data_IF_761261428801
#
_entry.id   IF_761261428801
#
_cell.length_a   1.000
_cell.length_b   1.000
_cell.length_c   1.000
_cell.angle_alpha   90.00
_cell.angle_beta   90.00
_cell.angle_gamma   90.00
#
_symmetry.space_group_name_H-M   'P 1'
#
loop_
_entity.id
_entity.type
_entity.pdbx_description
1 polymer ?
#
# COMPACT_ATOMS: atom_id res chain seq x y z
N UNK A 1 -4.43 -17.26 31.48
CA UNK A 1 -4.73 -16.54 30.26
C UNK A 1 -5.36 -15.04 30.53
N UNK A 2 -5.17 -14.11 30.19
CA UNK A 2 -6.22 -13.58 30.32
C UNK A 2 -7.40 -12.80 29.27
N UNK A 3 -8.81 -12.75 29.47
CA UNK A 3 -9.68 -12.53 28.70
C UNK A 3 -9.62 -11.34 27.94
N UNK A 4 -10.38 -11.59 26.90
CA UNK A 4 -10.19 -10.51 25.65
C UNK A 4 -10.97 -8.96 26.60
N UNK A 5 -11.86 -9.13 26.92
CA UNK A 5 -12.69 -8.29 28.32
C UNK A 5 -11.30 -7.78 29.22
N UNK A 6 -10.46 -8.68 29.41
CA UNK A 6 -9.75 -7.87 30.81
C UNK A 6 -8.66 -7.10 30.33
N UNK A 7 -8.16 -7.50 28.82
CA UNK A 7 -7.34 -6.25 28.48
C UNK A 7 -7.65 -5.43 27.62
N UNK A 8 -8.73 -5.91 27.54
CA UNK A 8 -9.10 -4.28 26.70
C UNK A 8 -9.21 -3.24 27.97
N UNK A 9 -9.79 -3.48 28.93
CA UNK A 9 -10.65 -2.36 30.46
C UNK A 9 -8.92 -1.73 30.77
N UNK A 10 -7.67 -2.82 30.41
CA UNK A 10 -6.52 -2.48 31.38
C UNK A 10 -5.78 -1.61 30.67
N UNK A 11 -6.02 -2.24 29.23
CA UNK A 11 -4.78 -1.13 27.88
C UNK A 11 -5.79 -0.24 27.18
N UNK A 12 -6.88 -0.32 26.43
CA UNK A 12 -7.38 0.56 25.82
C UNK A 12 -8.63 0.16 25.86
N UNK A 13 -9.50 0.93 26.92
CA UNK A 13 -10.89 1.04 27.25
C UNK A 13 -12.00 1.81 26.11
N UNK A 14 -12.62 1.21 25.44
CA UNK A 14 -13.78 1.75 24.60
C UNK A 14 -12.65 1.81 23.09
N UNK A 15 -11.63 1.73 22.89
CA UNK A 15 -10.48 1.75 21.58
C UNK A 15 -11.28 1.32 20.32
N UNK A 16 -11.40 -0.21 20.84
CA UNK A 16 -12.53 -1.45 19.88
C UNK A 16 -13.23 -0.81 19.15
N UNK A 17 -12.83 -1.40 17.89
CA UNK A 17 -14.04 -1.04 16.75
C UNK A 17 -13.67 0.13 16.40
N UNK A 18 -13.25 1.43 17.04
CA UNK A 18 -12.96 2.62 16.61
C UNK A 18 -12.70 3.30 14.90
N UNK A 19 -11.84 1.78 15.03
CA UNK A 19 -11.26 2.76 13.63
C UNK A 19 -11.93 1.59 12.20
N UNK A 20 -12.46 1.54 11.47
CA UNK A 20 -13.17 0.98 10.33
C UNK A 20 -12.30 0.39 9.22
N UNK A 21 -11.38 -0.48 9.83
CA UNK A 21 -10.35 -0.94 8.57
C UNK A 21 -11.44 -2.06 8.00
N UNK A 22 -11.91 -1.28 7.04
CA UNK A 22 -12.64 -2.31 6.05
C UNK A 22 -11.99 -1.65 4.73
N UNK A 23 -10.78 -2.44 4.69
CA UNK A 23 -10.29 -2.56 3.35
C UNK A 23 -10.62 -3.41 2.32
N UNK A 24 -11.09 -2.78 0.62
CA UNK A 24 -10.99 -3.44 0.45
C UNK A 24 -9.66 -5.00 -0.43
N UNK A 25 -9.70 -5.78 -0.51
CA UNK A 25 -8.52 -6.86 -1.11
C UNK A 25 -8.45 -6.75 -2.56
N UNK A 26 -7.41 -6.74 -3.09
CA UNK A 26 -7.51 -6.99 -4.49
C UNK A 26 -7.82 -8.32 -4.71
N UNK A 27 -8.34 -9.41 -4.16
CA UNK A 27 -9.08 -10.70 -4.58
C UNK A 27 -10.48 -10.40 -4.85
N UNK A 28 -10.84 -8.99 -4.66
CA UNK A 28 -12.45 -8.83 -4.96
C UNK A 28 -12.49 -7.76 -6.50
N UNK A 29 -11.20 -7.26 -6.84
CA UNK A 29 -10.98 -7.04 -8.17
C UNK A 29 -10.71 -8.37 -8.83
N UNK A 30 -9.76 -8.87 -8.69
CA UNK A 30 -9.32 -10.24 -9.18
C UNK A 30 -10.42 -11.47 -9.71
N UNK A 31 -11.77 -11.29 -9.34
CA UNK A 31 -12.59 -12.13 -8.85
C UNK A 31 -13.57 -11.50 -9.88
N UNK A 32 -13.27 -9.96 -10.21
CA UNK A 32 -14.35 -8.99 -11.16
C UNK A 32 -13.78 -9.27 -12.45
N UNK A 33 -12.43 -9.73 -12.73
CA UNK A 33 -11.83 -9.58 -13.47
C UNK A 33 -11.83 -10.49 -14.30
N UNK A 34 -11.93 -11.73 -13.49
CA UNK A 34 -11.99 -13.33 -14.20
C UNK A 34 -13.94 -13.64 -14.07
N UNK A 35 -14.86 -12.93 -14.02
CA UNK A 35 -16.28 -12.99 -13.54
C UNK A 35 -16.36 -13.81 -13.03
N UNK A 36 -16.34 -14.10 -12.18
CA UNK A 36 -16.31 -15.13 -10.86
C UNK A 36 -17.40 -14.15 -10.40
N UNK A 37 -18.74 -15.10 -9.96
CA UNK A 37 -19.18 -14.30 -8.94
C UNK A 37 -19.30 -15.02 -7.55
N UNK A 38 -19.11 -13.55 -6.97
CA UNK A 38 -19.02 -13.44 -5.11
C UNK A 38 -19.81 -13.42 -4.40
N UNK A 39 -19.87 -14.43 -3.03
CA UNK A 39 -20.50 -14.48 -2.06
C UNK A 39 -20.07 -13.68 -0.99
N UNK A 40 -20.39 -12.45 -0.50
CA UNK A 40 -19.63 -11.42 0.65
C UNK A 40 -20.59 -10.92 1.35
N UNK A 41 -20.02 -10.92 2.83
CA UNK A 41 -20.53 -10.65 4.08
C UNK A 41 -21.22 -9.08 4.00
N UNK A 42 -21.93 -8.90 4.60
CA UNK A 42 -22.68 -7.27 4.19
C UNK A 42 -21.58 -6.38 4.84
N UNK A 43 -21.13 -5.31 4.35
CA UNK A 43 -20.26 -4.59 4.09
C UNK A 43 -20.23 -3.29 3.01
N UNK A 44 -20.11 -2.10 3.72
CA UNK A 44 -19.65 -0.96 3.17
C UNK A 44 -18.57 -0.98 1.61
N UNK A 45 -17.26 -1.86 1.49
CA UNK A 45 -16.40 -1.94 0.41
C UNK A 45 -16.04 -0.73 -0.05
N UNK A 46 -15.91 0.22 0.74
CA UNK A 46 -15.25 1.49 0.62
C UNK A 46 -16.57 2.10 -0.59
N UNK A 47 -17.55 1.49 -0.83
CA UNK A 47 -18.53 2.42 -1.60
C UNK A 47 -18.36 1.30 -3.23
N UNK A 48 -17.38 0.68 -3.33
CA UNK A 48 -16.65 0.10 -4.60
C UNK A 48 -18.08 -0.55 -5.05
N UNK A 49 -18.03 -2.12 -3.89
CA UNK A 49 -18.94 -3.20 -4.12
C UNK A 49 -20.58 -3.16 -3.60
N UNK A 50 -21.67 -3.15 -4.58
CA UNK A 50 -23.08 -2.95 -4.04
C UNK A 50 -23.54 -4.26 -3.98
N UNK A 51 -24.21 -4.26 -2.64
CA UNK A 51 -24.92 -6.02 -2.80
C UNK A 51 -25.90 -5.84 -3.73
N UNK A 52 -26.41 -7.23 -4.05
CA UNK A 52 -27.11 -7.49 -4.86
C UNK A 52 -26.83 -7.00 -6.45
N UNK A 53 -25.95 -6.01 -6.49
CA UNK A 53 -25.53 -5.67 -8.06
C UNK A 53 -24.03 -6.25 -8.54
N UNK A 54 -23.08 -6.59 -7.46
CA UNK A 54 -21.80 -6.87 -7.86
C UNK A 54 -21.72 -7.79 -7.42
N UNK A 55 -22.01 -8.72 -5.78
CA UNK A 55 -22.55 -9.61 -5.42
C UNK A 55 -23.15 -10.02 -4.66
N UNK A 56 -23.26 -11.45 -4.19
CA UNK A 56 -24.20 -11.96 -3.46
C UNK A 56 -24.72 -11.87 -2.10
N UNK A 57 -24.85 -11.12 -1.24
CA UNK A 57 -24.75 -10.49 -0.01
C UNK A 57 -25.31 -11.56 1.28
N UNK A 58 -24.12 -11.65 2.45
CA UNK A 58 -24.60 -12.71 3.50
C UNK A 58 -24.82 -11.74 4.66
N UNK A 59 -25.70 -11.66 5.15
CA UNK A 59 -25.72 -11.00 6.53
C UNK A 59 -25.06 -11.41 7.63
N UNK A 60 -24.52 -10.16 8.73
CA UNK A 60 -24.08 -10.58 9.57
C UNK A 60 -24.09 -11.68 10.80
N UNK A 61 -25.76 -11.70 10.53
CA UNK A 61 -26.47 -12.61 11.25
C UNK A 61 -26.61 -13.65 10.86
N UNK A 62 -26.27 -14.45 9.81
CA UNK A 62 -26.26 -15.21 8.97
C UNK A 62 -27.94 -15.72 8.32
N UNK A 63 -28.56 -15.35 8.96
CA UNK A 63 -30.28 -15.18 8.53
C UNK A 63 -30.48 -15.70 7.22
N UNK A 64 -30.07 -14.92 6.05
CA UNK A 64 -30.20 -15.03 4.49
C UNK A 64 -29.62 -16.34 3.98
N UNK A 65 -28.91 -16.60 4.53
CA UNK A 65 -27.97 -18.46 4.08
C UNK A 65 -28.67 -19.39 3.25
N UNK A 66 -29.75 -19.70 3.89
CA UNK A 66 -30.58 -20.49 2.69
C UNK A 66 -31.16 -20.16 1.68
N UNK A 67 -31.63 -18.54 1.44
CA UNK A 67 -31.72 -17.93 0.57
C UNK A 67 -30.15 -17.93 -0.81
N UNK A 68 -29.29 -17.66 0.06
CA UNK A 68 -28.25 -17.54 -0.75
C UNK A 68 -27.72 -18.57 -1.53
N UNK A 69 -27.78 -19.48 -0.68
CA UNK A 69 -27.47 -21.19 -1.02
C UNK A 69 -28.31 -21.15 -2.94
N UNK A 70 -29.77 -20.66 -2.52
CA UNK A 70 -30.65 -20.85 -3.93
C UNK A 70 -30.05 -20.29 -4.87
N UNK A 71 -29.69 -18.92 -4.41
CA UNK A 71 -28.99 -17.69 -5.48
C UNK A 71 -27.78 -18.73 -6.33
N UNK A 72 -26.96 -19.30 -5.14
CA UNK A 72 -25.56 -19.34 -6.21
C UNK A 72 -25.95 -20.92 -6.87
N UNK A 73 -26.65 -21.52 -6.68
CA UNK A 73 -27.13 -22.48 -7.62
C UNK A 73 -28.01 -21.98 -9.20
N UNK A 74 -28.37 -20.89 -8.93
CA UNK A 74 -28.66 -20.27 -10.16
C UNK A 74 -27.58 -19.65 -10.67
N UNK A 75 -26.72 -21.02 -12.24
CA UNK A 75 -26.09 -20.36 -13.09
C UNK A 75 -26.47 -18.77 -13.34
N UNK A 76 -27.42 -18.77 -13.98
CA UNK A 76 -27.87 -17.70 -14.63
C UNK A 76 -27.89 -15.92 -14.45
N UNK A 77 -28.47 -16.61 -12.46
CA UNK A 77 -28.19 -15.43 -12.13
C UNK A 77 -26.87 -14.88 -11.84
N UNK A 78 -26.20 -15.72 -11.24
CA UNK A 78 -24.34 -15.72 -10.93
C UNK A 78 -23.55 -15.17 -12.21
N UNK A 79 -24.20 -15.43 -13.15
CA UNK A 79 -23.19 -15.16 -14.41
C UNK A 79 -24.15 -13.51 -14.42
N UNK A 80 -24.95 -13.39 -14.56
CA UNK A 80 -25.72 -11.48 -14.67
C UNK A 80 -24.99 -10.99 -13.29
N UNK A 81 -24.84 -11.12 -11.98
CA UNK A 81 -24.02 -10.29 -10.93
C UNK A 81 -22.30 -10.63 -11.01
N UNK A 82 -21.55 -11.29 -11.82
CA UNK A 82 -20.52 -10.81 -12.28
C UNK A 82 -20.41 -10.66 -13.69
N UNK A 83 -21.48 -10.28 -14.49
CA UNK A 83 -20.86 -9.44 -15.63
C UNK A 83 -21.27 -7.87 -15.29
N UNK A 84 -22.13 -7.45 -14.60
CA UNK A 84 -22.42 -6.25 -13.75
C UNK A 84 -21.20 -6.01 -12.88
N UNK A 85 -20.55 -6.39 -12.11
CA UNK A 85 -19.44 -5.97 -11.27
C UNK A 85 -18.55 -6.13 -12.16
N UNK A 86 -17.88 -7.06 -13.75
CA UNK A 86 -16.95 -6.31 -14.41
C UNK A 86 -17.40 -5.25 -15.53
N UNK A 87 -18.61 -5.32 -15.84
CA UNK A 87 -18.82 -3.55 -16.48
C UNK A 87 -18.92 -2.76 -15.92
N UNK A 88 -18.70 -1.98 -14.58
CA UNK A 88 -19.02 -1.29 -13.42
C UNK A 88 -17.70 -1.09 -12.62
N UNK A 89 -16.86 -2.05 -12.43
CA UNK A 89 -15.57 -2.10 -11.79
C UNK A 89 -14.54 -1.95 -12.63
N UNK A 90 -15.04 -3.02 -13.56
CA UNK A 90 -13.45 -2.96 -14.63
C UNK A 90 -13.09 -2.42 -15.46
N UNK A 91 -14.29 -2.45 -16.35
CA UNK A 91 -14.62 -1.39 -17.34
C UNK A 91 -14.39 -0.12 -17.19
N UNK A 92 -14.81 0.08 -15.83
CA UNK A 92 -14.81 1.79 -15.47
C UNK A 92 -13.49 2.37 -15.38
N UNK A 93 -12.31 1.49 -15.67
CA UNK A 93 -10.77 1.75 -15.23
C UNK A 93 -10.47 3.27 -14.15
N UNK A 94 -11.70 2.85 -13.35
CA UNK A 94 -11.47 3.85 -11.85
C UNK A 94 -10.25 3.31 -10.92
N UNK A 95 -10.12 1.78 -10.77
CA UNK A 95 -9.23 1.61 -10.04
C UNK A 95 -7.89 0.42 -10.91
N UNK A 96 -7.36 1.55 -11.48
CA UNK A 96 -6.19 0.76 -12.00
C UNK A 96 -4.63 1.25 -11.70
N UNK A 97 -3.70 1.38 -11.07
CA UNK A 97 -2.50 1.63 -10.79
C UNK A 97 -2.21 2.59 -11.63
N UNK A 98 -3.06 2.60 -13.25
CA UNK A 98 -2.26 4.52 -13.64
C UNK A 98 -3.39 5.51 -13.49
N UNK A 99 -4.51 5.20 -13.17
CA UNK A 99 -5.62 5.77 -12.47
C UNK A 99 -4.80 6.22 -10.74
N UNK A 100 -4.56 5.20 -10.02
CA UNK A 100 -3.85 5.49 -9.04
C UNK A 100 -2.93 7.12 -8.67
N UNK A 101 -1.62 6.27 -9.54
CA UNK A 101 -0.60 7.16 -9.87
C UNK A 101 -1.17 8.58 -10.31
N UNK A 102 -2.02 8.44 -11.32
CA UNK A 102 -2.77 10.12 -11.80
C UNK A 102 -3.28 10.77 -10.69
N UNK A 103 -3.95 9.84 -9.55
CA UNK A 103 -4.68 10.92 -8.36
C UNK A 103 -3.70 11.21 -8.15
N UNK A 104 -2.51 10.20 -7.26
CA UNK A 104 -1.74 11.05 -6.30
C UNK A 104 -0.97 11.98 -7.09
N UNK A 105 -0.10 12.15 -8.31
CA UNK A 105 0.17 13.27 -9.09
C UNK A 105 -0.39 14.87 -8.80
N UNK A 106 -1.74 14.29 -9.27
CA UNK A 106 -2.46 15.69 -9.38
C UNK A 106 -2.59 16.05 -7.52
N UNK A 107 -2.58 15.25 -6.80
CA UNK A 107 -2.71 15.64 -5.40
C UNK A 107 -1.98 16.36 -5.09
N UNK A 108 -0.10 15.98 -5.04
CA UNK A 108 0.31 16.12 -4.93
C UNK A 108 0.85 17.71 -5.50
N UNK A 109 0.08 17.97 -6.59
CA UNK A 109 0.03 18.93 -7.67
C UNK A 109 -0.12 20.28 -6.80
N UNK A 110 -1.64 19.88 -6.14
CA UNK A 110 -2.28 21.41 -5.25
C UNK A 110 -1.75 21.06 -4.05
N UNK A 111 -0.67 20.55 -3.82
CA UNK A 111 0.34 21.13 -2.27
C UNK A 111 1.47 21.79 -2.47
N UNK A 112 1.70 21.57 -4.05
CA UNK A 112 2.83 22.43 -4.26
C UNK A 112 2.63 23.62 -4.70
N UNK A 113 1.09 24.16 -4.70
CA UNK A 113 0.96 25.71 -4.80
C UNK A 113 0.77 26.47 -3.20
N UNK A 114 1.13 25.62 -2.03
CA UNK A 114 1.42 26.46 -1.02
C UNK A 114 3.18 26.84 -1.29
N UNK A 115 3.51 28.30 -0.86
CA UNK A 115 4.76 28.52 -0.69
C UNK A 115 5.51 27.81 -0.25
N UNK A 116 6.87 27.58 -1.55
CA UNK A 116 7.65 26.73 -0.91
C UNK A 116 8.05 27.15 0.60
N UNK A 117 8.12 25.61 1.74
CA UNK A 117 8.71 25.59 3.03
C UNK A 117 9.99 26.87 3.06
N UNK A 118 9.70 27.54 4.27
CA UNK A 118 10.67 28.77 4.50
C UNK A 118 12.22 28.00 4.59
N UNK A 119 11.84 26.81 4.98
CA UNK A 119 13.31 25.93 4.92
C UNK A 119 13.68 25.65 3.05
N UNK A 120 13.70 26.26 1.98
CA UNK A 120 14.24 26.48 0.73
C UNK A 120 15.59 26.68 0.79
N UNK A 121 16.08 27.36 1.60
CA UNK A 121 17.47 27.69 1.59
C UNK A 121 18.19 26.46 2.60
N UNK A 122 17.71 25.83 3.40
CA UNK A 122 18.12 24.63 4.02
C UNK A 122 18.27 23.37 3.35
N UNK A 123 17.38 23.19 2.49
CA UNK A 123 17.59 22.26 1.09
C UNK A 123 18.80 22.80 -0.07
N UNK A 124 18.74 23.69 -0.55
CA UNK A 124 19.92 24.10 -1.16
C UNK A 124 21.14 24.09 -0.61
N UNK A 125 20.97 24.15 1.24
CA UNK A 125 22.27 24.01 2.15
C UNK A 125 22.87 22.56 1.95
N UNK A 126 21.95 21.64 2.02
CA UNK A 126 22.01 19.92 1.78
C UNK A 126 22.44 19.76 0.54
N UNK A 127 21.63 19.78 -0.38
CA UNK A 127 22.11 19.53 -1.75
C UNK A 127 23.78 19.80 -2.25
N UNK A 128 24.24 21.05 -1.56
CA UNK A 128 25.24 21.54 -1.64
C UNK A 128 26.64 20.62 -0.90
N UNK A 129 26.01 20.14 0.71
CA UNK A 129 27.07 19.61 1.20
C UNK A 129 26.84 17.95 0.46
N UNK A 130 25.63 17.49 -0.17
CA UNK A 130 25.89 16.04 -0.89
C UNK A 130 26.64 15.78 -1.94
N UNK A 131 26.85 17.14 -2.66
CA UNK A 131 27.72 17.48 -3.90
C UNK A 131 28.62 17.75 -3.70
N UNK A 132 29.20 18.52 -2.87
CA UNK A 132 30.68 18.89 -2.25
C UNK A 132 30.73 18.50 -0.88
N UNK A 133 31.23 17.29 -0.72
CA UNK A 133 31.16 17.15 0.94
C UNK A 133 32.50 17.10 1.13
N UNK A 134 33.63 17.00 0.43
CA UNK A 134 34.97 17.79 0.85
C UNK A 134 34.59 19.36 1.09
N UNK A 135 34.26 20.08 0.73
CA UNK A 135 34.15 21.05 1.61
C UNK A 135 33.76 21.58 2.79
N UNK A 136 32.47 20.12 3.83
CA UNK A 136 31.78 20.60 4.52
C UNK A 136 32.53 19.06 5.86
N UNK A 137 33.09 17.82 5.19
CA UNK A 137 34.48 17.48 5.67
C UNK A 137 35.29 16.74 5.14
N UNK A 138 35.99 17.86 4.95
CA UNK A 138 37.79 17.76 4.30
C UNK A 138 38.79 17.15 5.09
N UNK A 139 38.42 16.60 6.47
CA UNK A 139 39.26 15.31 6.93
C UNK A 139 38.93 14.11 6.48
N UNK A 140 37.70 14.00 6.95
CA UNK A 140 36.87 12.52 6.57
C UNK A 140 36.97 12.26 4.80
N UNK A 141 36.83 13.18 3.94
CA UNK A 141 37.28 12.62 2.52
C UNK A 141 38.50 12.82 2.03
N UNK A 142 39.78 13.68 3.15
CA UNK A 142 40.68 13.27 2.81
C UNK A 142 41.14 11.56 3.35
N UNK A 143 40.78 11.34 4.75
CA UNK A 143 41.01 9.99 5.02
C UNK A 143 40.63 8.77 4.25
N UNK A 144 39.26 8.71 3.39
CA UNK A 144 39.05 7.67 2.95
C UNK A 144 39.27 7.80 1.61
N UNK A 145 39.57 8.88 1.12
CA UNK A 145 41.08 9.18 -0.14
C UNK A 145 42.33 8.46 -0.19
N UNK A 146 42.98 8.52 1.10
CA UNK A 146 44.41 7.83 1.31
C UNK A 146 43.79 6.68 1.86
N UNK A 147 42.89 6.12 2.51
CA UNK A 147 42.72 4.47 2.99
C UNK A 147 42.40 3.99 1.54
N UNK A 148 41.20 4.32 0.46
CA UNK A 148 41.52 3.89 -0.97
C UNK A 148 42.75 3.58 -1.48
N UNK A 149 43.47 4.58 -1.80
CA UNK A 149 44.63 4.60 -2.38
C UNK A 149 45.90 3.88 -1.58
N UNK A 150 45.59 3.50 -0.81
CA UNK A 150 46.65 2.57 0.02
C UNK A 150 46.50 1.28 -0.07
N UNK A 151 44.99 1.11 -0.30
CA UNK A 151 44.15 -0.20 -0.41
C UNK A 151 44.72 -0.54 -1.91
N UNK A 152 44.16 0.40 -2.82
CA UNK A 152 45.01 0.26 -4.44
C UNK A 152 46.31 0.24 -4.27
N UNK A 153 46.99 0.77 -3.68
CA UNK A 153 48.61 0.65 -3.67
C UNK A 153 48.80 -0.79 -3.36
N UNK A 154 48.11 -1.18 -2.46
CA UNK A 154 48.67 -2.83 -1.45
C UNK A 154 48.16 -3.91 -2.45
N UNK A 155 47.17 -3.65 -3.18
CA UNK A 155 46.40 -4.22 -3.88
C UNK A 155 47.40 -4.51 -5.58
N UNK A 156 48.21 -3.70 -5.71
CA UNK A 156 48.87 -3.36 -7.18
C UNK A 156 50.27 -4.19 -6.73
N UNK A 157 50.43 -3.93 -5.54
CA UNK A 157 52.23 -4.67 -5.28
C UNK A 157 51.98 -5.99 -5.15
N UNK A 158 50.51 -6.78 -4.99
CA UNK A 158 50.42 -7.99 -5.08
C UNK A 158 50.27 -8.74 -3.20
N UNK A 159 50.15 -7.75 -2.69
CA UNK A 159 50.17 -8.02 -0.89
C UNK A 159 49.02 -8.16 -0.48
N UNK A 160 47.72 -8.66 -1.40
CA UNK A 160 46.95 -9.54 -0.88
C UNK A 160 46.90 -10.78 -0.06
N UNK A 161 47.90 -11.50 -0.28
CA UNK A 161 48.02 -13.03 0.40
C UNK A 161 47.94 -12.49 1.95
N UNK A 162 47.89 -11.67 2.83
CA UNK A 162 47.84 -11.27 4.14
C UNK A 162 46.39 -11.02 4.81
N UNK A 163 45.70 -10.17 4.16
CA UNK A 163 44.89 -9.34 5.06
C UNK A 163 43.25 -10.48 4.69
N UNK A 164 43.21 -11.61 4.37
CA UNK A 164 42.19 -12.78 4.11
C UNK A 164 42.44 -14.25 5.20
N UNK A 165 42.21 -13.27 6.69
CA UNK A 165 42.12 -15.01 7.19
C UNK A 165 40.85 -13.96 8.81
#
# INVERSE_FOLDING_TARGET
MADFSEVETAVFPNLDNNICLATVSPRHFEACMTKTCQVLVEGNYAGVFKPGLHYIEVKKDWSNVPEVIEKIKDPIYCEQIAERAYQDIILSGNYTYRKFVQEVLDFAQTQISEPAPENAKMFRLLEWREKYPYLFHPFLYAYTGIKSYAKLYLLRKGWLKFFIK
#
